data_IF_771207267575
#
_entry.id   IF_771207267575
#
_cell.length_a   1.000
_cell.length_b   1.000
_cell.length_c   1.000
_cell.angle_alpha   90.00
_cell.angle_beta   90.00
_cell.angle_gamma   90.00
#
_symmetry.space_group_name_H-M   'P 1'
#
loop_
_entity.id
_entity.type
_entity.pdbx_description
1 polymer ?
#
# COMPACT_ATOMS: atom_id res chain seq x y z
N UNK A 1 14.08 -50.08 -5.10
CA UNK A 1 14.21 -49.66 -5.10
C UNK A 1 14.17 -48.17 -5.43
N UNK A 2 13.96 -48.22 -5.00
CA UNK A 2 14.31 -47.65 -5.28
C UNK A 2 13.79 -46.45 -5.17
N UNK A 3 13.95 -46.24 -4.82
CA UNK A 3 13.92 -45.35 -4.89
C UNK A 3 13.32 -44.34 -4.40
N UNK A 4 13.46 -44.12 -4.60
CA UNK A 4 13.12 -43.42 -4.00
C UNK A 4 13.32 -42.38 -4.15
N UNK A 5 13.48 -42.51 -3.88
CA UNK A 5 13.44 -41.50 -3.23
C UNK A 5 13.24 -40.47 -3.18
N UNK A 6 13.68 -40.49 -2.91
CA UNK A 6 13.68 -39.76 -2.97
C UNK A 6 13.47 -38.53 -2.75
N UNK A 7 13.63 -38.46 -3.34
CA UNK A 7 13.22 -37.91 -3.55
C UNK A 7 12.88 -36.40 -2.94
N UNK A 8 12.87 -36.94 -3.05
CA UNK A 8 12.41 -35.73 -2.65
C UNK A 8 12.64 -34.88 -2.03
N UNK A 9 12.81 -34.45 -1.85
CA UNK A 9 12.54 -33.82 -1.17
C UNK A 9 12.72 -33.08 -1.46
N UNK A 10 13.11 -32.51 -1.37
CA UNK A 10 13.15 -32.11 -1.74
C UNK A 10 12.78 -30.96 -1.62
N UNK A 11 12.48 -31.17 -1.85
CA UNK A 11 12.60 -30.11 -1.71
C UNK A 11 12.00 -29.07 -1.16
N UNK A 12 11.80 -29.50 -0.61
CA UNK A 12 12.61 -28.98 -0.25
C UNK A 12 12.40 -27.30 0.21
N UNK A 13 12.79 -27.82 0.18
CA UNK A 13 13.02 -26.86 0.07
C UNK A 13 12.84 -26.35 0.04
N UNK A 14 12.61 -26.00 0.16
CA UNK A 14 12.71 -24.23 0.14
C UNK A 14 12.35 -23.91 0.83
N UNK A 15 12.59 -23.51 0.70
CA UNK A 15 12.54 -22.19 0.84
C UNK A 15 12.97 -21.59 1.88
N UNK A 16 12.68 -21.41 1.62
CA UNK A 16 12.34 -20.32 2.17
C UNK A 16 12.84 -19.48 2.42
N UNK A 17 12.94 -19.08 2.28
CA UNK A 17 12.93 -18.52 2.82
C UNK A 17 12.83 -17.15 2.41
N UNK A 18 13.03 -16.96 2.57
CA UNK A 18 12.56 -16.17 3.10
C UNK A 18 13.04 -14.69 2.59
N UNK A 19 13.15 -14.69 3.16
CA UNK A 19 12.67 -13.71 2.27
C UNK A 19 12.89 -12.32 2.58
N UNK A 20 13.20 -11.45 2.13
CA UNK A 20 12.78 -10.19 2.09
C UNK A 20 11.66 -9.99 2.06
N UNK A 21 11.21 -9.11 3.07
CA UNK A 21 9.49 -8.82 3.14
C UNK A 21 9.79 -8.21 1.55
N UNK A 22 8.30 -8.56 0.63
CA UNK A 22 7.43 -7.71 -0.14
C UNK A 22 6.98 -6.49 0.59
N UNK A 23 6.33 -5.91 -0.16
CA UNK A 23 5.45 -4.99 0.29
C UNK A 23 3.92 -5.60 0.01
N UNK A 24 3.48 -4.77 1.52
CA UNK A 24 1.71 -5.42 0.91
C UNK A 24 1.33 -4.74 0.04
N UNK A 25 0.64 -5.55 -0.95
CA UNK A 25 -0.79 -5.23 -1.67
C UNK A 25 -1.53 -5.13 -1.52
N UNK A 26 -2.56 -4.05 -1.48
CA UNK A 26 -3.96 -3.41 -0.96
C UNK A 26 -4.55 -3.06 -1.97
N UNK A 27 -5.87 -4.03 -2.30
CA UNK A 27 -6.83 -3.61 -2.73
C UNK A 27 -7.89 -2.74 -2.52
N UNK A 28 -7.97 -1.33 -3.42
CA UNK A 28 -9.19 -0.23 -3.62
C UNK A 28 -10.10 -0.19 -4.48
N UNK A 29 -11.04 -0.34 -3.71
CA UNK A 29 -12.18 0.23 -4.67
C UNK A 29 -12.97 1.83 -4.31
N UNK A 30 -12.94 2.32 -4.79
CA UNK A 30 -13.95 3.41 -4.44
C UNK A 30 -14.84 3.82 -5.42
N UNK A 31 -15.48 4.11 -5.43
CA UNK A 31 -16.83 4.72 -6.53
C UNK A 31 -16.54 6.22 -6.88
N UNK A 32 -16.78 6.49 -8.31
CA UNK A 32 -16.88 8.36 -8.75
C UNK A 32 -17.47 8.63 -7.63
N UNK A 33 -16.78 10.03 -7.36
CA UNK A 33 -17.79 10.82 -6.41
C UNK A 33 -17.57 10.46 -5.24
N UNK A 34 -17.07 9.56 -4.51
CA UNK A 34 -16.83 9.31 -2.91
C UNK A 34 -15.26 8.69 -2.89
N UNK A 35 -15.21 8.57 -1.26
CA UNK A 35 -13.76 8.51 -0.75
C UNK A 35 -13.41 7.74 -0.02
N UNK A 36 -12.30 6.40 -0.24
CA UNK A 36 -12.30 5.60 0.49
C UNK A 36 -10.67 5.87 1.41
N UNK A 37 -10.55 5.75 2.27
CA UNK A 37 -9.54 5.95 3.47
C UNK A 37 -8.88 4.45 3.91
N UNK A 38 -7.57 4.64 3.53
CA UNK A 38 -6.97 3.25 3.65
C UNK A 38 -6.20 3.70 5.15
N UNK A 39 -6.51 2.97 6.21
CA UNK A 39 -5.92 3.28 7.23
C UNK A 39 -3.79 2.54 7.64
N UNK A 40 -3.00 3.53 7.66
CA UNK A 40 -1.67 2.74 7.76
C UNK A 40 -1.03 2.69 9.01
N UNK A 41 -0.08 1.95 9.27
CA UNK A 41 0.46 1.83 10.44
C UNK A 41 1.46 3.17 10.39
N UNK A 42 1.47 3.94 11.54
CA UNK A 42 2.93 4.97 11.76
C UNK A 42 2.30 5.63 12.67
N UNK A 43 3.78 6.53 13.04
CA UNK A 43 3.56 7.36 14.29
C UNK A 43 3.79 8.60 13.59
N UNK A 44 3.04 9.85 13.51
CA UNK A 44 3.64 10.73 13.27
C UNK A 44 4.46 11.64 13.89
N UNK A 45 4.70 11.42 15.07
CA UNK A 45 5.59 11.99 15.86
C UNK A 45 7.09 11.50 15.53
N UNK A 46 7.34 10.64 14.58
CA UNK A 46 8.23 10.33 14.45
C UNK A 46 9.32 10.88 13.40
N UNK A 47 8.49 11.37 12.51
CA UNK A 47 8.80 12.25 11.21
C UNK A 47 8.50 11.40 9.98
N UNK A 48 8.68 10.00 10.37
CA UNK A 48 8.02 9.31 9.37
C UNK A 48 6.83 10.05 9.13
N UNK A 49 6.22 9.60 7.06
CA UNK A 49 5.33 9.86 6.79
C UNK A 49 5.34 8.95 5.20
N UNK A 50 3.97 8.78 5.01
CA UNK A 50 3.49 7.94 3.83
C UNK A 50 3.22 8.79 2.92
N UNK A 51 4.43 8.79 1.55
CA UNK A 51 4.08 9.42 0.44
C UNK A 51 4.49 8.07 -0.78
N UNK A 52 3.84 9.01 -2.14
CA UNK A 52 4.44 8.32 -3.33
C UNK A 52 5.33 8.39 -3.55
N UNK A 53 6.17 6.82 -3.83
CA UNK A 53 7.31 6.80 -4.48
C UNK A 53 8.14 7.72 -5.50
N UNK A 54 7.19 7.75 -5.93
CA UNK A 54 7.09 8.28 -7.49
C UNK A 54 5.97 9.30 -7.66
N UNK A 55 6.56 10.83 -8.47
CA UNK A 55 5.84 11.51 -8.70
C UNK A 55 4.04 11.22 -8.93
N UNK A 56 2.70 11.78 -8.34
CA UNK A 56 2.12 11.52 -8.21
C UNK A 56 1.55 11.96 -9.84
N UNK A 57 0.71 11.19 -10.88
CA UNK A 57 0.29 11.67 -12.11
C UNK A 57 -1.39 12.48 -12.07
N UNK A 58 -0.93 13.50 -12.42
CA UNK A 58 -2.57 14.38 -13.02
C UNK A 58 -3.46 13.88 -13.31
N UNK A 59 -3.03 12.79 -14.52
CA UNK A 59 -4.57 12.55 -14.78
C UNK A 59 -4.71 10.92 -14.19
N UNK A 60 -4.74 10.63 -13.43
CA UNK A 60 -4.82 9.54 -12.78
C UNK A 60 -6.53 9.40 -12.18
N UNK A 61 -7.17 8.39 -12.37
CA UNK A 61 -8.43 8.79 -11.93
C UNK A 61 -9.18 8.71 -10.85
N UNK A 62 -8.00 9.13 -9.87
CA UNK A 62 -8.57 9.19 -8.59
C UNK A 62 -7.95 10.63 -7.99
N UNK A 63 -8.28 10.99 -7.12
CA UNK A 63 -7.12 12.26 -6.51
C UNK A 63 -7.09 11.73 -4.84
N UNK A 64 -5.72 11.56 -5.23
CA UNK A 64 -4.76 11.19 -3.35
C UNK A 64 -5.15 12.32 -2.37
N UNK A 65 -4.97 12.04 -0.71
CA UNK A 65 -4.85 12.91 0.13
C UNK A 65 -4.10 12.02 0.88
N UNK A 66 -3.38 12.44 1.41
CA UNK A 66 -2.76 11.69 2.77
C UNK A 66 -3.12 12.50 3.95
N UNK A 67 -3.51 11.96 5.06
CA UNK A 67 -3.81 12.87 5.87
C UNK A 67 -3.03 11.79 7.35
N UNK A 68 -3.03 12.95 8.70
CA UNK A 68 -2.95 12.69 9.94
C UNK A 68 -4.04 12.95 10.59
N UNK A 69 -4.70 12.11 11.48
CA UNK A 69 -5.78 12.00 12.25
C UNK A 69 -7.28 11.75 11.56
N UNK A 70 -7.98 12.45 11.65
CA UNK A 70 -9.29 12.69 11.19
C UNK A 70 -9.67 12.60 9.55
N UNK A 71 -10.63 11.18 9.80
CA UNK A 71 -11.04 11.62 7.66
C UNK A 71 -12.02 12.17 7.34
N UNK A 72 -11.54 12.35 6.32
CA UNK A 72 -12.72 13.50 5.96
C UNK A 72 -14.05 12.87 6.43
N UNK A 73 -15.18 13.70 6.56
CA UNK A 73 -16.69 13.37 6.35
C UNK A 73 -17.60 12.49 5.04
N UNK A 74 -17.78 10.95 5.66
CA UNK A 74 -18.26 10.93 4.80
C UNK A 74 -17.69 9.53 3.81
N UNK A 75 -16.50 9.71 4.18
CA UNK A 75 -15.47 8.75 3.92
C UNK A 75 -15.59 7.17 4.19
N UNK A 76 -15.62 6.09 3.65
CA UNK A 76 -15.56 4.55 4.05
C UNK A 76 -13.74 4.68 4.25
N UNK A 77 -13.95 3.90 5.68
CA UNK A 77 -12.11 3.61 5.95
C UNK A 77 -12.63 2.09 5.72
N UNK A 78 -10.81 1.57 5.65
CA UNK A 78 -10.79 0.40 5.77
C UNK A 78 -9.36 0.63 6.44
N UNK A 79 -9.24 -0.81 6.86
CA UNK A 79 -8.22 -1.38 7.24
C UNK A 79 -8.30 -1.20 9.31
N UNK A 80 -7.03 -1.41 9.48
CA UNK A 80 -6.98 -1.69 11.61
C UNK A 80 -7.08 0.11 12.11
N UNK A 81 -8.15 0.69 12.57
CA UNK A 81 -7.60 1.74 13.25
C UNK A 81 -6.34 2.67 13.46
N UNK A 82 -6.40 3.86 12.97
CA UNK A 82 -4.88 4.47 13.23
C UNK A 82 -4.87 6.20 12.82
N UNK A 83 -3.75 7.13 13.04
CA UNK A 83 -3.62 8.27 12.57
C UNK A 83 -3.47 8.44 11.84
N UNK A 84 -2.93 7.79 10.46
CA UNK A 84 -2.49 8.15 9.30
C UNK A 84 -3.58 7.20 8.62
N UNK A 85 -3.36 7.93 7.84
CA UNK A 85 -4.54 7.30 6.47
C UNK A 85 -3.94 7.35 5.04
N UNK A 86 -4.84 7.39 4.06
CA UNK A 86 -4.54 7.67 2.13
C UNK A 86 -5.54 7.45 2.09
N UNK A 87 -5.86 8.37 1.47
CA UNK A 87 -7.44 8.69 1.12
C UNK A 87 -7.68 8.60 -0.37
N UNK A 88 -8.55 7.89 -1.34
CA UNK A 88 -8.61 7.87 -3.12
C UNK A 88 -10.11 8.79 -2.87
N UNK A 89 -9.86 9.56 -3.60
CA UNK A 89 -11.61 10.33 -4.04
C UNK A 89 -11.68 9.84 -5.52
N UNK A 90 -12.40 9.22 -6.01
CA UNK A 90 -13.01 8.69 -7.12
C UNK A 90 -13.13 9.92 -8.37
N UNK A 91 -12.46 9.69 -9.72
CA UNK A 91 -12.79 10.86 -10.75
C UNK A 91 -13.98 10.14 -11.78
N UNK A 92 -12.82 8.96 -12.16
CA UNK A 92 -13.64 8.71 -13.26
C UNK A 92 -13.08 7.15 -13.44
N UNK A 93 -13.76 6.37 -13.91
CA UNK A 93 -13.47 4.68 -13.81
C UNK A 93 -12.26 4.85 -14.37
N UNK A 94 -11.04 3.97 -13.73
CA UNK A 94 -10.40 3.26 -14.24
C UNK A 94 -9.54 2.81 -13.23
N UNK A 95 -8.27 2.09 -13.66
CA UNK A 95 -7.54 1.27 -12.61
C UNK A 95 -5.83 1.93 -12.64
N UNK A 96 -5.25 1.48 -11.33
CA UNK A 96 -4.14 2.45 -11.01
C UNK A 96 -2.84 1.89 -10.22
N UNK A 97 -2.28 1.59 -10.17
CA UNK A 97 -1.05 1.23 -9.02
C UNK A 97 -0.86 2.22 -8.56
N UNK A 98 -0.25 2.22 -7.31
CA UNK A 98 0.16 3.49 -7.02
C UNK A 98 0.79 2.57 -5.40
N UNK A 99 2.39 3.05 -5.57
CA UNK A 99 3.71 2.87 -4.50
C UNK A 99 3.38 3.77 -4.01
N UNK A 100 2.91 3.61 -2.39
CA UNK A 100 3.67 4.32 -1.08
C UNK A 100 4.82 3.89 -0.13
N UNK A 101 5.40 5.08 -0.16
CA UNK A 101 6.53 4.66 1.06
C UNK A 101 6.37 5.39 2.47
N UNK A 102 7.12 4.95 3.12
CA UNK A 102 7.01 5.26 4.92
C UNK A 102 8.69 5.47 4.72
N UNK A 103 8.30 6.77 4.91
CA UNK A 103 10.05 7.42 5.09
C UNK A 103 9.77 8.91 5.82
N UNK A 104 11.44 9.43 5.90
CA UNK A 104 11.79 10.72 6.03
C UNK A 104 12.02 11.23 5.18
N UNK A 105 11.19 12.12 4.59
CA UNK A 105 11.54 12.64 3.17
C UNK A 105 13.01 13.88 3.63
N UNK A 106 13.66 13.91 4.57
CA UNK A 106 14.88 14.65 4.47
C UNK A 106 15.84 13.46 4.47
N UNK A 107 15.50 11.92 4.51
CA UNK A 107 17.03 11.34 4.67
C UNK A 107 16.44 10.65 3.25
N UNK A 108 17.46 11.17 2.77
CA UNK A 108 17.41 10.66 1.19
C UNK A 108 18.78 9.43 0.82
N UNK A 109 18.31 8.29 0.52
CA UNK A 109 19.54 7.52 0.05
C UNK A 109 19.31 6.11 0.82
N UNK A 110 18.52 6.60 2.08
CA UNK A 110 17.73 5.54 2.76
C UNK A 110 17.03 4.59 2.87
N UNK A 111 16.65 3.36 2.43
CA UNK A 111 15.59 2.45 2.31
C UNK A 111 14.08 3.15 3.19
N UNK A 112 13.29 2.68 2.67
CA UNK A 112 11.81 3.23 3.14
C UNK A 112 11.95 1.85 4.83
N UNK A 113 11.20 2.81 6.05
CA UNK A 113 11.13 1.45 7.11
C UNK A 113 9.80 0.75 6.58
N UNK A 114 8.64 1.29 5.50
CA UNK A 114 7.91 0.44 4.96
C UNK A 114 7.84 0.71 3.78
N UNK A 115 6.99 0.24 3.14
CA UNK A 115 6.32 0.26 1.68
C UNK A 115 4.79 -0.53 1.47
N UNK A 116 3.75 0.03 0.84
CA UNK A 116 2.61 -0.48 0.92
C UNK A 116 2.15 -0.15 -0.91
N UNK A 117 1.92 -0.82 -1.78
CA UNK A 117 1.31 -0.76 -3.30
C UNK A 117 -0.12 -1.10 -3.11
N UNK A 118 -0.66 0.09 -3.85
CA UNK A 118 -2.07 -0.06 -3.74
C UNK A 118 -2.66 -0.12 -4.71
N UNK A 119 -3.76 -0.95 -5.44
CA UNK A 119 -4.41 -0.98 -6.85
C UNK A 119 -5.25 -0.74 -6.48
N UNK A 120 -5.81 0.72 -7.41
CA UNK A 120 -6.86 1.40 -6.79
C UNK A 120 -7.51 1.15 -8.59
N UNK A 121 -8.72 1.07 -8.00
CA UNK A 121 -9.70 0.70 -8.79
C UNK A 121 -11.00 1.54 -8.67
N UNK A 122 -11.58 2.67 -9.92
CA UNK A 122 -12.79 3.53 -9.46
C UNK A 122 -13.32 2.71 -10.22
N UNK A 123 -14.73 2.79 -10.15
CA UNK A 123 -15.90 1.93 -10.31
C UNK A 123 -17.03 3.29 -10.86
N UNK A 124 -17.58 3.23 -11.68
CA UNK A 124 -19.01 3.82 -11.46
C UNK A 124 -19.81 4.07 -10.37
#
# INVERSE_FOLDING_TARGET
MKSILLTALCALSVPAVVQAAEPETIPVEVPVGETTCVMLAGNPSTGYCWYPEKKFPKDAPYKLLIRNGKAPEGAKLVGTPSQMMVCFKGVRPGSHTLRMIYARPWEKGKKPANEVIFEVRVTE
#
